data_IF_054202840426
#
_entry.id   IF_054202840426
#
_cell.length_a   1.000
_cell.length_b   1.000
_cell.length_c   1.000
_cell.angle_alpha   90.00
_cell.angle_beta   90.00
_cell.angle_gamma   90.00
#
_symmetry.space_group_name_H-M   'P 1'
#
loop_
_entity.id
_entity.type
_entity.pdbx_description
1 polymer ?
#
# COMPACT_ATOMS: atom_id res chain seq x y z
N UNK A 1 -9.19 10.31 19.26
CA UNK A 1 -10.18 10.86 19.33
C UNK A 1 -11.42 9.66 19.02
N UNK A 2 -11.96 8.99 19.91
CA UNK A 2 -12.57 8.38 19.95
C UNK A 2 -13.87 8.49 19.70
N UNK A 3 -14.42 7.72 18.36
CA UNK A 3 -15.54 8.40 17.44
C UNK A 3 -16.93 7.13 18.21
N UNK A 4 -16.94 7.00 19.08
CA UNK A 4 -17.57 5.88 19.88
C UNK A 4 -19.11 6.39 20.47
N UNK A 5 -19.16 7.90 20.89
CA UNK A 5 -20.62 8.22 20.83
C UNK A 5 -21.44 9.20 20.41
N UNK A 6 -22.07 9.17 19.64
CA UNK A 6 -23.35 9.63 19.69
C UNK A 6 -24.25 9.77 18.45
N UNK A 7 -24.92 8.49 17.96
CA UNK A 7 -25.84 9.00 16.88
C UNK A 7 -27.64 8.56 17.08
N UNK A 8 -28.05 9.49 16.35
CA UNK A 8 -29.64 9.48 16.75
C UNK A 8 -30.38 8.41 16.95
N UNK A 9 -31.16 8.19 17.77
CA UNK A 9 -32.16 6.88 17.64
C UNK A 9 -32.98 6.92 16.41
N UNK A 10 -32.89 5.62 15.96
CA UNK A 10 -33.58 5.01 14.56
C UNK A 10 -32.48 4.73 13.19
N UNK A 11 -31.30 4.81 13.86
CA UNK A 11 -30.18 4.66 12.99
C UNK A 11 -29.14 3.03 12.57
N UNK A 12 -29.82 2.45 13.68
CA UNK A 12 -29.20 0.98 14.35
C UNK A 12 -29.06 0.04 13.16
N UNK A 13 -27.62 -0.35 13.72
CA UNK A 13 -26.97 -1.09 12.67
C UNK A 13 -26.11 -2.71 13.88
N UNK A 14 -26.31 -3.57 13.11
CA UNK A 14 -25.93 -4.45 13.69
C UNK A 14 -24.34 -5.19 12.87
N UNK A 15 -23.38 -5.40 13.26
CA UNK A 15 -22.38 -5.91 12.60
C UNK A 15 -21.99 -7.05 12.55
N UNK A 16 -22.40 -8.68 11.75
CA UNK A 16 -21.76 -9.58 11.23
C UNK A 16 -19.81 -9.80 11.06
N UNK A 17 -19.05 -10.17 11.95
CA UNK A 17 -18.08 -10.31 12.50
C UNK A 17 -17.65 -11.63 11.66
N UNK A 18 -18.22 -12.72 11.36
CA UNK A 18 -17.96 -14.08 10.92
C UNK A 18 -17.94 -14.09 9.75
N UNK A 19 -17.18 -14.54 8.67
CA UNK A 19 -17.24 -14.39 7.44
C UNK A 19 -16.20 -13.45 6.45
N UNK A 20 -15.68 -13.00 7.19
CA UNK A 20 -14.63 -11.59 6.77
C UNK A 20 -14.48 -12.21 5.44
N UNK A 21 -13.93 -11.36 4.50
CA UNK A 21 -13.28 -11.40 3.00
C UNK A 21 -12.15 -10.12 3.33
N UNK A 22 -11.23 -10.43 2.74
CA UNK A 22 -9.96 -9.03 3.60
C UNK A 22 -9.45 -8.54 2.31
N UNK A 23 -8.67 -7.50 2.05
CA UNK A 23 -8.30 -6.27 1.25
C UNK A 23 -7.88 -5.65 1.79
N UNK A 24 -6.55 -4.94 0.30
CA UNK A 24 -5.83 -4.24 1.35
C UNK A 24 -6.37 -3.07 1.71
N UNK A 25 -7.36 -2.44 0.82
CA UNK A 25 -8.10 -1.61 1.32
C UNK A 25 -8.84 -1.35 2.47
N UNK A 26 -9.79 -1.93 2.60
CA UNK A 26 -10.44 -1.90 4.20
C UNK A 26 -11.01 -3.31 4.67
N UNK A 27 -11.64 -3.20 5.34
CA UNK A 27 -12.08 -4.19 6.34
C UNK A 27 -13.70 -3.94 5.75
N UNK A 28 -14.43 -5.50 5.24
CA UNK A 28 -15.85 -5.50 4.74
C UNK A 28 -16.58 -6.22 5.51
N UNK A 29 -17.66 -5.76 5.97
CA UNK A 29 -18.40 -6.32 6.75
C UNK A 29 -20.00 -6.07 6.28
N UNK A 30 -20.91 -7.72 6.52
CA UNK A 30 -21.96 -7.07 6.39
C UNK A 30 -22.79 -6.49 7.03
N UNK A 31 -23.47 -5.70 7.19
CA UNK A 31 -24.07 -5.33 8.30
C UNK A 31 -25.68 -4.90 7.76
N UNK A 32 -26.56 -4.26 9.21
CA UNK A 32 -27.54 -3.74 9.02
C UNK A 32 -28.20 -2.75 9.11
N UNK A 33 -28.05 -1.92 7.81
CA UNK A 33 -28.28 -0.54 7.69
C UNK A 33 -30.26 -0.02 7.58
N UNK A 34 -30.93 0.63 8.25
CA UNK A 34 -32.07 0.92 8.14
C UNK A 34 -33.49 -0.15 8.02
N UNK A 35 -32.71 -1.58 9.04
CA UNK A 35 -33.57 -2.25 9.05
C UNK A 35 -33.26 -3.66 7.61
N UNK A 36 -32.22 -3.13 6.81
CA UNK A 36 -31.83 -3.86 5.74
C UNK A 36 -30.49 -4.24 5.76
N UNK A 37 -30.71 -5.79 4.98
CA UNK A 37 -29.17 -6.05 4.59
C UNK A 37 -28.32 -4.87 4.16
N UNK A 38 -26.95 -4.86 4.25
CA UNK A 38 -25.96 -3.88 3.54
C UNK A 38 -24.66 -4.70 4.07
N UNK A 39 -23.69 -3.71 3.13
CA UNK A 39 -22.33 -4.07 3.62
C UNK A 39 -21.48 -2.67 3.91
N UNK A 40 -20.74 -2.59 4.71
CA UNK A 40 -19.95 -1.86 5.33
C UNK A 40 -18.50 -1.74 5.18
N UNK A 41 -18.20 -0.68 4.48
CA UNK A 41 -16.87 -0.49 4.20
C UNK A 41 -15.80 0.15 5.02
N UNK A 42 -15.36 -0.16 5.81
CA UNK A 42 -14.06 0.45 6.69
C UNK A 42 -12.82 0.34 6.17
N UNK A 43 -12.86 1.95 6.20
CA UNK A 43 -11.11 2.44 5.88
C UNK A 43 -10.31 1.87 7.26
N UNK A 44 -9.20 1.91 6.94
CA UNK A 44 -8.10 1.76 7.64
C UNK A 44 -7.69 2.85 8.61
N UNK A 45 -7.33 2.97 9.73
CA UNK A 45 -6.95 4.29 10.41
C UNK A 45 -5.59 4.93 9.41
N UNK A 46 -5.38 6.07 9.91
CA UNK A 46 -4.49 6.28 9.19
C UNK A 46 -3.13 6.22 10.05
N UNK A 47 -3.00 6.13 11.12
CA UNK A 47 -2.02 5.08 12.00
C UNK A 47 -1.49 3.52 11.34
N UNK A 48 -2.23 3.18 11.29
CA UNK A 48 -2.12 1.73 10.56
C UNK A 48 -2.07 1.90 9.08
N UNK A 49 -2.72 2.27 8.40
CA UNK A 49 -1.81 2.66 6.59
C UNK A 49 -0.40 3.68 6.67
N UNK A 50 -0.14 4.10 7.59
CA UNK A 50 1.87 4.51 7.65
C UNK A 50 2.52 3.42 8.37
N UNK A 51 2.17 2.52 9.20
CA UNK A 51 2.67 1.59 9.91
C UNK A 51 2.63 0.59 8.49
N UNK A 52 1.36 0.34 7.78
CA UNK A 52 1.30 -0.53 6.46
C UNK A 52 2.54 -0.18 5.28
N UNK A 53 2.35 1.15 5.23
CA UNK A 53 3.29 1.86 4.13
C UNK A 53 4.69 1.45 4.25
N UNK A 54 5.20 1.82 5.56
CA UNK A 54 6.66 1.57 6.67
C UNK A 54 6.78 -0.25 5.98
N UNK A 55 5.73 -0.97 6.41
CA UNK A 55 6.53 -2.28 6.71
C UNK A 55 6.35 -3.01 4.82
N UNK A 56 5.48 -2.39 3.95
CA UNK A 56 5.84 -2.50 2.88
C UNK A 56 7.29 -1.67 2.17
N UNK A 57 7.39 -1.29 2.45
CA UNK A 57 8.83 -0.21 2.34
C UNK A 57 10.34 -1.27 2.35
N UNK A 58 10.07 -1.41 3.93
CA UNK A 58 11.17 -2.31 4.43
C UNK A 58 11.09 -3.67 3.79
N UNK A 59 9.71 -4.32 3.65
CA UNK A 59 10.08 -5.69 2.75
C UNK A 59 10.45 -5.64 0.88
N UNK A 60 9.84 -4.24 0.25
CA UNK A 60 10.84 -3.86 -1.10
C UNK A 60 11.86 -3.60 -1.09
N UNK A 61 12.30 -3.11 0.19
CA UNK A 61 14.09 -2.67 0.59
C UNK A 61 14.91 -4.12 0.83
N UNK A 62 14.03 -4.91 1.35
CA UNK A 62 14.77 -6.28 1.67
C UNK A 62 15.04 -7.09 0.05
N UNK A 63 13.83 -6.89 -0.77
CA UNK A 63 14.02 -7.74 -2.17
C UNK A 63 14.97 -6.92 -2.94
N UNK A 64 14.65 -5.75 -3.11
CA UNK A 64 15.56 -4.93 -3.81
C UNK A 64 17.27 -5.03 -3.54
N UNK A 65 17.60 -5.05 -2.31
CA UNK A 65 18.88 -5.64 -1.89
C UNK A 65 19.55 -6.79 -1.74
N UNK A 66 18.26 -7.83 -2.03
CA UNK A 66 18.78 -9.37 -2.53
C UNK A 66 18.94 -9.09 -3.96
N UNK A 67 18.92 -8.20 -5.24
CA UNK A 67 19.09 -8.17 -6.33
C UNK A 67 17.56 -8.59 -7.01
N UNK A 68 16.58 -8.56 -6.56
CA UNK A 68 15.27 -8.95 -6.72
C UNK A 68 14.37 -7.76 -7.16
N UNK A 69 13.57 -7.67 -8.21
CA UNK A 69 12.95 -6.77 -8.73
C UNK A 69 11.20 -7.73 -8.98
N UNK A 70 10.51 -7.04 -8.23
CA UNK A 70 9.19 -7.84 -8.77
C UNK A 70 8.51 -7.23 -10.27
N UNK A 71 8.47 -6.38 -11.02
CA UNK A 71 8.20 -6.17 -12.36
C UNK A 71 6.81 -5.77 -12.39
N UNK A 72 5.81 -5.93 -11.61
CA UNK A 72 4.82 -5.28 -11.01
C UNK A 72 3.93 -5.04 -9.97
N UNK A 73 4.91 -3.69 -8.78
CA UNK A 73 4.60 -3.85 -7.93
C UNK A 73 3.56 -3.03 -7.51
N UNK A 74 2.40 -3.69 -7.58
CA UNK A 74 0.96 -2.75 -7.28
C UNK A 74 0.54 -3.16 -6.09
N UNK A 75 -0.63 -2.04 -5.29
CA UNK A 75 -1.29 -2.51 -4.01
C UNK A 75 -2.10 -3.82 -4.13
N UNK A 76 -2.49 -4.31 -5.23
CA UNK A 76 -3.25 -5.83 -5.26
C UNK A 76 -2.69 -6.55 -5.32
N UNK A 77 -1.02 -6.71 -5.53
CA UNK A 77 0.02 -7.96 -5.68
C UNK A 77 0.45 -7.54 -4.54
N UNK A 78 -0.09 -6.80 -3.15
CA UNK A 78 0.43 -7.16 -1.26
C UNK A 78 -0.79 -7.60 -0.93
N UNK A 79 -0.53 -8.88 -0.63
CA UNK A 79 -1.54 -9.75 0.65
C UNK A 79 -1.29 -9.14 2.01
N UNK A 80 -2.03 -9.20 2.77
CA UNK A 80 -1.80 -8.66 4.64
C UNK A 80 -2.40 -9.95 4.88
N UNK A 81 -1.75 -11.06 5.95
CA UNK A 81 -2.28 -12.31 6.53
C UNK A 81 -2.42 -11.55 7.71
N UNK A 82 -4.14 -12.31 8.13
CA UNK A 82 -5.04 -11.92 9.43
C UNK A 82 -5.16 -10.39 9.66
N UNK A 83 -4.81 -9.32 8.83
CA UNK A 83 -4.43 -8.29 8.78
C UNK A 83 -3.39 -7.50 9.40
N UNK A 84 -2.31 -8.71 9.50
CA UNK A 84 -0.93 -7.84 9.86
C UNK A 84 -0.35 -6.84 8.77
N UNK A 85 -0.59 -5.56 10.01
CA UNK A 85 -0.12 -4.50 9.01
C UNK A 85 1.41 -4.42 8.93
N UNK A 86 1.91 -5.32 9.63
CA UNK A 86 3.70 -5.57 9.91
C UNK A 86 4.82 -6.46 9.00
N UNK A 87 3.51 -7.14 8.54
CA UNK A 87 3.92 -8.37 7.51
C UNK A 87 3.23 -8.20 6.41
N UNK A 88 3.60 -7.04 5.14
CA UNK A 88 2.94 -7.70 3.78
C UNK A 88 4.00 -8.73 3.58
N UNK A 89 2.65 -9.77 2.26
CA UNK A 89 3.60 -10.51 1.76
C UNK A 89 3.28 -10.06 0.08
N UNK A 90 3.99 -10.16 -0.81
CA UNK A 90 3.94 -10.15 -1.85
C UNK A 90 3.66 -10.94 -3.19
N UNK A 91 2.79 -11.38 -3.95
CA UNK A 91 2.36 -12.24 -4.63
C UNK A 91 2.59 -11.71 -6.55
N UNK A 92 2.65 -12.82 -6.77
CA UNK A 92 2.80 -12.71 -8.98
C UNK A 92 3.99 -11.92 -8.87
N UNK A 93 5.01 -13.04 -8.88
CA UNK A 93 6.31 -12.23 -9.43
C UNK A 93 6.55 -12.92 -10.78
N UNK A 94 5.81 -12.79 -11.99
CA UNK A 94 5.16 -13.07 -13.03
C UNK A 94 6.45 -12.65 -14.01
N UNK A 95 6.61 -11.35 -14.33
CA UNK A 95 7.29 -9.73 -14.74
C UNK A 95 8.64 -10.07 -13.61
N UNK A 96 9.32 -10.93 -12.67
CA UNK A 96 10.37 -10.59 -11.77
C UNK A 96 11.61 -10.59 -12.68
N UNK A 97 12.55 -9.94 -12.09
CA UNK A 97 13.70 -10.14 -12.67
C UNK A 97 14.91 -9.93 -11.44
N UNK A 98 16.07 -10.98 -11.75
CA UNK A 98 16.71 -11.50 -10.99
C UNK A 98 18.63 -11.11 -11.66
N UNK A 99 19.28 -10.31 -11.05
CA UNK A 99 20.63 -10.53 -11.48
C UNK A 99 21.39 -8.85 -11.28
N UNK A 100 21.79 -8.69 -12.08
CA UNK A 100 22.15 -7.54 -12.72
C UNK A 100 21.58 -6.04 -12.76
N UNK A 101 20.96 -5.90 -11.45
CA UNK A 101 19.71 -4.51 -11.11
C UNK A 101 20.18 -3.30 -11.06
N UNK A 102 19.89 -2.16 -12.00
CA UNK A 102 20.15 -0.94 -11.76
C UNK A 102 19.70 -0.33 -10.35
N UNK A 103 19.94 0.77 -9.94
CA UNK A 103 19.16 1.74 -9.47
C UNK A 103 17.85 2.57 -10.09
N UNK A 104 18.09 2.52 -11.34
CA UNK A 104 17.10 2.62 -11.95
C UNK A 104 15.83 1.52 -12.09
N UNK A 105 16.27 0.40 -12.31
CA UNK A 105 15.26 -1.05 -12.60
C UNK A 105 14.63 -0.69 -11.11
N UNK A 106 15.24 -0.82 -9.89
CA UNK A 106 14.58 -0.19 -8.48
C UNK A 106 13.31 1.04 -8.45
N UNK A 107 14.38 2.02 -9.16
CA UNK A 107 13.30 3.24 -9.12
C UNK A 107 11.84 2.93 -10.01
N UNK A 108 11.88 2.07 -10.86
CA UNK A 108 10.88 1.88 -11.83
C UNK A 108 9.64 0.85 -10.76
N UNK A 109 10.55 0.35 -9.98
CA UNK A 109 9.26 -0.58 -9.28
C UNK A 109 8.58 -0.08 -8.44
N UNK A 110 9.71 0.87 -7.50
CA UNK A 110 8.88 2.10 -6.48
C UNK A 110 7.66 3.00 -7.07
N UNK A 111 8.67 3.40 -8.50
CA UNK A 111 7.67 4.22 -9.01
C UNK A 111 6.30 3.81 -9.16
N UNK A 112 6.03 2.53 -9.63
CA UNK A 112 4.90 1.57 -10.23
C UNK A 112 3.71 1.64 -8.72
N UNK A 113 4.37 1.15 -7.70
CA UNK A 113 4.15 1.19 -6.93
C UNK A 113 3.03 2.04 -6.38
N UNK A 114 4.14 3.53 -6.39
CA UNK A 114 3.12 4.91 -5.76
C UNK A 114 2.27 5.38 -6.54
N UNK A 115 2.13 5.16 -7.88
CA UNK A 115 0.85 5.39 -9.06
C UNK A 115 -0.43 4.38 -8.48
N UNK A 116 0.22 3.09 -8.13
CA UNK A 116 -1.19 2.17 -7.69
C UNK A 116 -1.35 2.93 -6.26
N UNK A 117 -0.37 3.36 -5.28
CA UNK A 117 -1.38 3.80 -3.99
C UNK A 117 -1.59 5.18 -4.34
N UNK A 118 -1.41 5.94 -5.19
CA UNK A 118 -1.78 7.56 -5.41
C UNK A 118 -3.56 7.00 -6.27
N UNK A 119 -3.89 5.64 -6.67
CA UNK A 119 -5.26 5.57 -7.54
C UNK A 119 -6.24 5.23 -6.09
N UNK A 120 -5.61 4.66 -4.71
CA UNK A 120 -6.71 3.88 -3.98
C UNK A 120 -6.54 4.15 -2.66
N UNK A 121 -5.55 5.28 -2.37
CA UNK A 121 -5.65 5.65 -0.57
C UNK A 121 -5.59 7.17 -0.51
N UNK A 122 -6.83 7.91 0.00
CA UNK A 122 -6.97 9.06 0.51
C UNK A 122 -5.52 10.02 1.01
N UNK A 123 -5.02 8.97 2.02
CA UNK A 123 -4.11 9.61 2.27
C UNK A 123 -2.43 8.36 1.63
N UNK A 124 -2.49 8.99 0.48
CA UNK A 124 -1.47 8.22 -0.59
C UNK A 124 -0.34 8.96 -0.30
N UNK A 125 0.00 10.20 -0.07
CA UNK A 125 0.86 10.68 -0.46
C UNK A 125 1.84 10.59 1.27
N UNK A 126 1.29 10.42 2.51
CA UNK A 126 1.82 10.57 3.71
C UNK A 126 2.34 8.81 3.43
N UNK A 127 1.40 7.79 2.92
CA UNK A 127 1.50 6.59 3.04
C UNK A 127 2.75 6.16 2.37
N UNK A 128 3.11 7.03 1.30
CA UNK A 128 4.10 6.69 0.09
C UNK A 128 5.41 7.21 0.89
N UNK A 129 5.30 8.22 1.84
CA UNK A 129 6.64 8.85 2.32
C UNK A 129 7.01 7.38 3.32
N UNK A 130 6.31 7.04 3.96
CA UNK A 130 6.43 6.00 5.23
C UNK A 130 6.57 4.52 4.46
N UNK A 131 6.29 4.51 2.95
CA UNK A 131 6.89 3.51 2.40
C UNK A 131 8.39 3.48 1.72
N UNK A 132 8.61 4.93 1.54
CA UNK A 132 10.37 5.66 1.28
C UNK A 132 11.37 5.55 2.77
N UNK A 133 10.32 5.96 3.81
CA UNK A 133 11.30 5.64 4.98
C UNK A 133 11.62 4.10 5.46
N UNK A 134 10.69 3.53 5.29
CA UNK A 134 10.73 2.00 4.80
C UNK A 134 11.67 1.02 4.35
N UNK A 135 11.93 1.48 3.18
CA UNK A 135 12.49 1.21 2.13
C UNK A 135 14.26 1.71 2.39
N UNK A 136 14.44 2.73 2.69
CA UNK A 136 15.50 3.95 3.29
C UNK A 136 16.79 2.84 4.67
N UNK A 137 15.26 2.36 5.07
CA UNK A 137 15.78 1.72 6.68
C UNK A 137 16.81 0.37 6.05
N UNK A 138 16.61 -0.17 5.53
CA UNK A 138 17.04 -1.77 5.34
C UNK A 138 18.59 -1.84 4.49
N UNK A 139 19.27 -0.35 3.92
CA UNK A 139 20.16 0.06 3.03
C UNK A 139 20.36 1.21 3.15
N UNK A 140 20.51 2.01 3.67
CA UNK A 140 20.61 3.71 3.63
C UNK A 140 21.31 3.60 1.95
N UNK A 141 22.71 2.98 1.75
CA UNK A 141 23.67 3.77 0.56
C UNK A 141 22.56 3.17 -1.15
N UNK A 142 21.70 2.12 -0.78
CA UNK A 142 20.98 1.70 -2.06
C UNK A 142 19.82 2.75 -1.90
N UNK A 143 19.08 3.16 -0.97
CA UNK A 143 17.85 3.97 -0.24
C UNK A 143 18.70 4.74 -1.17
N UNK A 144 19.21 5.99 -0.52
CA UNK A 144 19.67 7.30 -1.27
C UNK A 144 19.61 7.05 -3.00
N UNK A 145 20.71 6.03 -3.93
CA UNK A 145 20.56 5.82 -5.06
C UNK A 145 19.39 5.55 -5.81
N UNK A 146 18.55 4.86 -5.34
CA UNK A 146 17.50 4.29 -5.59
C UNK A 146 16.24 5.45 -5.71
N UNK A 147 16.22 6.41 -4.48
CA UNK A 147 15.36 7.38 -4.33
C UNK A 147 15.61 8.48 -5.21
N UNK A 148 16.92 8.70 -5.50
CA UNK A 148 17.32 9.92 -6.53
C UNK A 148 17.29 9.87 -8.05
N UNK A 149 16.80 8.62 -8.65
CA UNK A 149 16.51 7.42 -9.47
C UNK A 149 14.94 7.55 -9.48
N UNK A 150 14.32 7.17 -8.51
CA UNK A 150 12.65 7.77 -8.07
C UNK A 150 12.47 9.02 -8.57
N UNK A 151 13.04 10.05 -7.99
CA UNK A 151 13.35 11.60 -8.52
C UNK A 151 12.84 11.71 -9.62
N UNK A 152 14.17 11.31 -10.73
CA UNK A 152 14.41 11.17 -11.90
C UNK A 152 13.36 10.71 -13.27
N UNK A 153 12.51 9.49 -12.17
CA UNK A 153 11.05 8.67 -13.15
C UNK A 153 10.19 9.76 -13.08
N UNK A 154 10.17 10.09 -11.72
CA UNK A 154 8.70 10.87 -11.89
C UNK A 154 8.53 12.39 -12.47
N UNK A 155 9.98 13.22 -12.50
CA UNK A 155 9.59 13.90 -13.73
C UNK A 155 9.91 13.50 -15.15
N UNK A 156 10.36 12.72 -15.50
CA UNK A 156 9.69 11.88 -16.93
C UNK A 156 8.18 11.31 -17.17
N UNK A 157 7.86 10.81 -15.99
CA UNK A 157 6.45 10.44 -16.11
C UNK A 157 5.67 11.75 -16.16
N UNK A 158 5.63 12.78 -15.57
CA UNK A 158 4.66 14.38 -15.64
C UNK A 158 5.03 14.51 -16.99
N UNK A 159 5.95 14.55 -17.71
CA UNK A 159 5.74 14.83 -19.09
C UNK A 159 4.92 14.09 -20.32
N UNK A 160 5.08 12.90 -19.50
CA UNK A 160 3.83 12.38 -20.44
C UNK A 160 2.36 12.13 -20.17
N UNK A 161 2.13 12.18 -19.44
CA UNK A 161 0.78 12.70 -17.76
C UNK A 161 -0.16 14.10 -19.10
N UNK A 162 1.05 15.03 -19.61
CA UNK A 162 0.31 15.92 -20.33
C UNK A 162 0.38 15.72 -21.88
N UNK A 163 0.22 14.86 -22.37
CA UNK A 163 -0.09 14.95 -23.61
C UNK A 163 -0.68 13.29 -24.01
N UNK A 164 -1.52 13.01 -22.99
CA UNK A 164 -2.77 12.30 -23.15
C UNK A 164 -4.08 13.11 -23.07
#
# INVERSE_FOLDING_TARGET
>A
MDWEEQFEAGFEYEIQTEGMRQGAEARVYICTYLGRPAIMKERWALAETLELGKAIGEAVGRMHFSNLIHGDLTTSNVILKHGDFKRPYFIDFGLCALGKISPEDKGVDLYVLERAMISTHVNSEEMFKSVLEGYKSINQKQGIAVLKKLDEIRLRGRKRDMTG
#
